data_IF_860148832981
#
_entry.id   IF_860148832981
#
_cell.length_a   1.000
_cell.length_b   1.000
_cell.length_c   1.000
_cell.angle_alpha   90.00
_cell.angle_beta   90.00
_cell.angle_gamma   90.00
#
_symmetry.space_group_name_H-M   'P 1'
#
loop_
_entity.id
_entity.type
_entity.pdbx_description
1 polymer ?
#
# COMPACT_ATOMS: atom_id res chain seq x y z
N UNK A 1 -27.61 -7.49 -59.42
CA UNK A 1 -26.29 -7.89 -59.59
C UNK A 1 -25.26 -6.76 -59.00
N UNK A 2 -24.50 -7.05 -57.87
CA UNK A 2 -23.53 -5.86 -57.41
C UNK A 2 -23.45 -6.50 -56.21
N UNK A 3 -22.55 -7.62 -55.62
CA UNK A 3 -21.94 -8.07 -54.95
C UNK A 3 -21.14 -7.21 -53.65
N UNK A 4 -21.52 -6.86 -52.58
CA UNK A 4 -20.58 -6.06 -51.60
C UNK A 4 -20.37 -7.33 -50.48
N UNK A 5 -19.09 -7.33 -50.78
CA UNK A 5 -18.62 -8.12 -49.86
C UNK A 5 -17.78 -7.74 -48.59
N UNK A 6 -18.41 -7.68 -47.10
CA UNK A 6 -18.54 -7.52 -46.16
C UNK A 6 -16.72 -8.14 -45.55
N UNK A 7 -15.74 -7.38 -45.30
CA UNK A 7 -14.39 -7.47 -44.80
C UNK A 7 -14.47 -7.61 -43.37
N UNK A 8 -15.18 -9.10 -42.94
CA UNK A 8 -15.49 -8.68 -41.18
C UNK A 8 -13.97 -8.58 -40.68
N UNK A 9 -13.16 -7.33 -40.93
CA UNK A 9 -11.86 -7.63 -39.83
C UNK A 9 -11.52 -8.19 -38.16
N UNK A 10 -11.32 -9.56 -37.82
CA UNK A 10 -11.64 -10.06 -36.50
C UNK A 10 -10.14 -9.25 -36.08
N UNK A 11 -10.14 -8.86 -35.31
CA UNK A 11 -8.82 -8.93 -34.39
C UNK A 11 -9.27 -9.35 -32.97
N UNK A 12 -7.77 -10.77 -33.52
CA UNK A 12 -8.14 -12.34 -32.38
C UNK A 12 -7.31 -11.48 -31.94
N UNK A 13 -7.49 -10.63 -29.95
CA UNK A 13 -6.55 -10.62 -29.26
C UNK A 13 -6.34 -12.29 -28.92
N UNK A 14 -5.11 -12.53 -29.25
CA UNK A 14 -4.60 -13.48 -28.37
C UNK A 14 -3.93 -13.63 -26.93
N UNK A 15 -5.15 -13.57 -25.64
CA UNK A 15 -4.51 -14.03 -24.50
C UNK A 15 -3.38 -15.44 -24.69
N UNK A 16 -2.25 -14.55 -24.09
CA UNK A 16 -1.12 -15.94 -23.85
C UNK A 16 -1.34 -16.13 -22.43
N UNK A 17 -2.78 -16.88 -21.68
CA UNK A 17 -2.60 -17.66 -20.38
C UNK A 17 -1.19 -17.99 -20.17
N UNK A 18 -0.55 -17.51 -19.47
CA UNK A 18 0.79 -17.77 -18.39
C UNK A 18 0.35 -19.00 -17.44
N UNK A 19 0.41 -19.94 -18.23
CA UNK A 19 -0.07 -21.25 -17.33
C UNK A 19 1.47 -21.74 -16.31
N UNK A 20 0.99 -21.06 -15.12
CA UNK A 20 2.08 -21.65 -13.57
C UNK A 20 1.84 -23.10 -13.80
N UNK A 21 2.81 -23.65 -14.28
CA UNK A 21 3.25 -25.15 -14.37
C UNK A 21 3.80 -25.24 -13.07
N UNK A 22 3.30 -25.84 -11.88
CA UNK A 22 3.97 -26.48 -11.19
C UNK A 22 4.61 -27.79 -11.28
N UNK A 23 6.42 -27.51 -11.30
CA UNK A 23 7.07 -28.76 -11.48
C UNK A 23 7.23 -29.13 -10.18
N UNK A 24 7.06 -30.77 -10.05
CA UNK A 24 7.28 -31.34 -8.68
C UNK A 24 8.73 -30.95 -9.03
N UNK A 25 9.65 -30.75 -7.43
CA UNK A 25 10.76 -30.45 -7.04
C UNK A 25 11.23 -31.67 -6.48
N UNK A 26 11.43 -32.70 -7.77
CA UNK A 26 12.47 -34.30 -6.85
C UNK A 26 13.28 -34.19 -6.08
N UNK A 27 13.46 -34.06 -4.98
CA UNK A 27 14.66 -33.88 -4.51
C UNK A 27 15.82 -35.11 -4.20
N UNK A 28 16.65 -34.88 -5.57
CA UNK A 28 17.76 -36.08 -5.73
C UNK A 28 18.37 -35.75 -4.17
N UNK A 29 18.44 -36.75 -3.32
CA UNK A 29 19.01 -37.06 -2.44
C UNK A 29 20.74 -37.75 -2.62
N UNK A 30 21.71 -36.39 -2.16
CA UNK A 30 22.87 -36.78 -2.76
C UNK A 30 23.93 -37.02 -1.39
N UNK A 31 23.73 -38.13 -0.89
CA UNK A 31 24.67 -38.29 0.16
C UNK A 31 26.24 -38.08 0.09
N UNK A 32 25.91 -37.14 1.11
CA UNK A 32 27.42 -36.59 1.26
C UNK A 32 27.86 -37.36 2.54
N UNK A 33 28.84 -37.31 2.17
CA UNK A 33 29.69 -38.53 3.70
C UNK A 33 29.99 -37.77 4.46
N UNK A 34 29.78 -38.10 5.63
CA UNK A 34 29.99 -37.22 6.60
C UNK A 34 31.07 -36.70 7.49
N UNK A 35 31.13 -35.52 7.25
CA UNK A 35 32.63 -35.19 7.78
C UNK A 35 31.84 -35.06 9.33
N UNK A 36 33.25 -35.37 10.25
CA UNK A 36 32.88 -35.05 11.95
C UNK A 36 32.60 -33.88 12.09
N UNK A 37 32.13 -33.38 13.75
CA UNK A 37 31.84 -32.17 13.68
C UNK A 37 32.81 -31.34 13.51
N UNK A 38 32.67 -29.92 12.85
CA UNK A 38 33.50 -28.81 12.68
C UNK A 38 33.41 -28.39 14.51
N UNK A 39 33.90 -28.17 15.07
CA UNK A 39 33.60 -27.21 16.05
C UNK A 39 32.80 -25.76 16.17
N UNK A 40 31.78 -25.45 16.65
CA UNK A 40 31.63 -24.39 16.27
C UNK A 40 32.45 -23.28 16.60
N UNK A 41 32.58 -22.36 15.38
CA UNK A 41 33.64 -21.12 16.06
C UNK A 41 32.83 -20.61 17.10
N UNK A 42 33.23 -20.05 17.72
CA UNK A 42 33.59 -19.85 19.23
C UNK A 42 32.79 -18.11 18.68
N UNK A 43 31.91 -17.95 19.60
CA UNK A 43 30.72 -16.58 19.02
C UNK A 43 31.43 -15.52 19.35
N UNK A 44 31.85 -14.83 18.08
CA UNK A 44 32.35 -13.43 18.33
C UNK A 44 31.69 -12.82 19.34
N UNK A 45 32.61 -12.01 20.32
CA UNK A 45 32.39 -11.26 21.75
C UNK A 45 31.41 -10.01 20.87
N UNK A 46 30.12 -10.41 21.77
CA UNK A 46 28.51 -9.75 21.79
C UNK A 46 29.20 -8.30 22.26
N UNK A 47 28.61 -7.62 21.39
CA UNK A 47 28.93 -5.94 21.80
C UNK A 47 28.52 -5.54 22.94
N UNK A 48 29.03 -5.01 23.83
CA UNK A 48 28.39 -4.37 24.96
C UNK A 48 27.10 -3.66 25.08
N UNK A 49 25.79 -4.06 25.56
CA UNK A 49 24.65 -3.46 25.49
C UNK A 49 24.90 -1.55 25.49
N UNK A 50 23.83 -1.17 24.98
CA UNK A 50 23.50 -0.01 25.27
C UNK A 50 23.05 0.19 26.72
N UNK A 51 23.20 1.48 27.54
CA UNK A 51 22.49 1.33 29.16
C UNK A 51 21.61 2.41 28.91
N UNK A 52 20.68 2.66 29.69
CA UNK A 52 19.91 3.86 30.05
C UNK A 52 19.92 3.84 31.78
N UNK A 53 20.33 4.82 32.77
CA UNK A 53 19.77 5.01 33.79
C UNK A 53 18.92 6.15 34.09
N UNK A 54 18.07 5.58 34.67
CA UNK A 54 16.79 6.30 34.97
C UNK A 54 16.79 7.15 36.17
N UNK A 55 15.93 8.61 36.18
CA UNK A 55 15.83 9.48 37.34
C UNK A 55 16.24 8.77 38.74
N UNK A 56 15.30 7.93 38.61
CA UNK A 56 14.96 6.79 40.15
C UNK A 56 16.11 6.09 40.56
N UNK A 57 17.61 5.74 39.42
CA UNK A 57 18.41 5.54 39.55
C UNK A 57 18.58 3.68 39.06
N UNK A 58 17.43 3.45 38.63
CA UNK A 58 16.97 2.34 37.76
C UNK A 58 17.81 1.77 36.63
N UNK A 59 18.70 1.22 35.78
CA UNK A 59 18.95 0.23 34.87
C UNK A 59 18.75 0.00 34.16
N UNK A 60 18.59 0.43 33.06
CA UNK A 60 17.57 -0.52 31.86
C UNK A 60 19.11 -1.15 30.68
N UNK A 61 19.84 -2.59 30.34
CA UNK A 61 20.60 -2.66 29.09
C UNK A 61 19.83 -3.57 28.09
N UNK A 62 19.95 -2.61 26.81
CA UNK A 62 19.46 -3.53 25.73
C UNK A 62 20.06 -2.68 24.41
N UNK A 63 19.09 -2.38 23.72
CA UNK A 63 20.10 -1.71 22.42
C UNK A 63 18.78 -0.50 22.11
N UNK A 64 19.67 0.60 21.71
CA UNK A 64 18.84 2.18 21.05
C UNK A 64 18.47 1.70 19.82
N UNK A 65 17.47 2.09 19.49
CA UNK A 65 16.66 2.13 18.44
C UNK A 65 16.82 3.57 18.11
N UNK A 66 15.83 4.13 18.26
CA UNK A 66 16.18 6.36 17.90
C UNK A 66 15.54 6.62 19.17
N UNK A 67 15.72 8.17 19.10
CA UNK A 67 14.64 9.15 19.46
C UNK A 67 14.18 10.24 18.79
N UNK A 68 12.98 10.75 18.90
CA UNK A 68 12.14 11.63 18.28
C UNK A 68 11.57 12.35 19.21
N UNK A 69 11.49 13.44 18.63
CA UNK A 69 11.02 14.69 19.42
C UNK A 69 11.11 14.58 21.03
N UNK A 70 11.86 14.48 21.48
CA UNK A 70 12.00 13.70 23.27
C UNK A 70 11.30 12.34 23.66
N UNK A 71 11.53 11.39 22.97
CA UNK A 71 11.05 10.06 23.31
C UNK A 71 12.29 9.18 22.80
N UNK A 72 12.41 8.26 23.61
CA UNK A 72 13.77 7.21 23.12
C UNK A 72 12.95 6.13 23.08
N UNK A 73 13.37 5.66 21.83
CA UNK A 73 12.74 3.99 21.62
C UNK A 73 13.82 2.97 21.93
N UNK A 74 13.58 1.88 22.86
CA UNK A 74 14.78 1.35 23.09
C UNK A 74 14.34 -0.14 23.28
N UNK A 75 15.15 -0.92 22.94
CA UNK A 75 14.75 -2.32 22.83
C UNK A 75 15.43 -3.31 23.66
N UNK A 76 14.64 -3.90 24.77
CA UNK A 76 14.76 -4.89 25.98
C UNK A 76 14.82 -6.16 25.38
N UNK A 77 15.79 -7.43 25.09
CA UNK A 77 15.88 -8.48 25.26
C UNK A 77 14.49 -9.27 26.14
N UNK A 78 13.75 -8.51 27.13
CA UNK A 78 12.97 -9.18 28.17
C UNK A 78 11.94 -8.23 28.27
N UNK A 79 11.61 -6.78 27.65
CA UNK A 79 10.46 -6.44 27.59
C UNK A 79 9.71 -5.61 26.20
N UNK A 80 10.54 -6.01 25.40
CA UNK A 80 10.90 -5.78 23.64
C UNK A 80 10.82 -4.44 23.73
N UNK A 81 10.31 -3.23 22.88
CA UNK A 81 10.36 -1.99 22.66
C UNK A 81 9.55 -1.43 23.57
N UNK A 82 10.39 -0.54 24.15
CA UNK A 82 9.92 0.22 25.23
C UNK A 82 9.52 2.25 24.61
N UNK A 83 8.86 3.00 24.94
CA UNK A 83 8.73 4.47 24.71
C UNK A 83 9.16 4.85 26.45
N UNK A 84 10.25 5.94 25.87
CA UNK A 84 10.83 6.38 27.26
C UNK A 84 10.82 7.90 27.08
N UNK A 85 10.24 8.78 27.99
CA UNK A 85 10.71 10.14 27.69
C UNK A 85 11.94 10.73 28.36
N UNK A 86 12.79 11.99 27.44
CA UNK A 86 14.07 12.26 27.95
C UNK A 86 13.65 12.57 29.48
N UNK A 87 12.74 13.46 29.88
CA UNK A 87 12.82 13.87 31.61
C UNK A 87 12.78 12.84 32.37
N UNK A 88 12.47 10.78 31.92
CA UNK A 88 12.73 9.97 33.00
C UNK A 88 14.34 9.45 32.98
N UNK A 89 15.13 10.02 31.83
CA UNK A 89 16.38 9.32 31.63
C UNK A 89 17.37 10.43 32.55
N UNK A 90 18.24 9.91 32.89
CA UNK A 90 19.27 10.71 33.78
C UNK A 90 20.17 10.45 32.97
N UNK A 91 20.78 9.20 32.20
CA UNK A 91 21.83 9.27 31.65
C UNK A 91 21.59 8.34 30.54
N UNK A 92 22.37 8.26 29.45
CA UNK A 92 22.30 7.23 28.21
C UNK A 92 23.43 6.98 27.55
N UNK A 93 24.22 5.91 27.39
CA UNK A 93 25.30 4.96 26.53
C UNK A 93 25.33 4.57 25.77
N UNK A 94 25.30 4.74 24.18
CA UNK A 94 25.10 4.04 23.86
C UNK A 94 26.72 3.58 22.76
N UNK A 95 26.55 2.05 22.53
CA UNK A 95 27.79 1.84 21.79
C UNK A 95 27.66 1.68 20.58
N UNK A 96 26.26 1.30 20.04
CA UNK A 96 25.49 2.03 18.90
C UNK A 96 25.56 2.57 18.38
N UNK A 97 26.28 3.56 17.03
CA UNK A 97 27.05 4.71 16.80
C UNK A 97 25.43 4.99 16.30
N UNK A 98 25.49 6.85 16.20
CA UNK A 98 24.20 7.30 16.11
C UNK A 98 24.06 8.08 15.03
N UNK A 99 23.60 8.66 14.31
CA UNK A 99 23.37 10.50 13.80
C UNK A 99 22.50 11.22 14.45
N UNK A 100 22.99 12.38 14.80
CA UNK A 100 22.21 13.50 15.94
C UNK A 100 21.94 14.50 15.06
N UNK A 101 20.99 15.17 14.68
CA UNK A 101 19.64 15.98 13.90
C UNK A 101 19.55 16.73 14.94
N UNK A 102 19.41 18.06 14.66
CA UNK A 102 19.04 19.51 15.65
C UNK A 102 18.00 19.61 14.85
N UNK A 103 17.26 20.78 15.52
CA UNK A 103 15.73 21.08 15.24
C UNK A 103 16.02 21.65 13.80
N UNK A 104 16.90 22.37 13.86
CA UNK A 104 17.42 23.20 12.49
C UNK A 104 17.81 22.17 11.21
N UNK A 105 17.87 21.22 11.17
CA UNK A 105 18.05 20.26 10.25
C UNK A 105 16.94 19.00 10.30
N UNK A 106 16.40 19.51 9.03
CA UNK A 106 15.19 18.34 8.51
C UNK A 106 15.79 16.91 7.98
N UNK A 107 14.90 15.69 8.52
CA UNK A 107 15.80 15.11 7.79
C UNK A 107 15.41 14.36 6.15
N UNK A 108 13.77 15.25 5.91
CA UNK A 108 12.93 15.36 4.76
C UNK A 108 13.64 16.07 3.81
N UNK A 109 14.40 17.14 4.16
CA UNK A 109 15.44 17.70 3.05
C UNK A 109 16.09 16.92 2.31
N UNK A 110 15.90 17.37 1.18
CA UNK A 110 16.85 16.89 0.06
C UNK A 110 18.47 16.65 0.03
N UNK A 111 19.00 18.20 0.65
CA UNK A 111 19.93 18.23 0.98
C UNK A 111 20.23 18.38 2.24
N UNK A 112 21.16 17.58 3.00
CA UNK A 112 21.54 17.41 4.58
C UNK A 112 22.90 18.61 5.26
N UNK A 113 22.86 19.52 5.68
CA UNK A 113 24.47 19.73 6.05
C UNK A 113 25.53 18.45 5.69
N UNK A 114 26.73 18.95 5.09
CA UNK A 114 27.34 17.88 5.36
C UNK A 114 28.10 17.32 6.84
N UNK A 115 27.91 18.49 7.45
CA UNK A 115 28.45 17.84 8.98
C UNK A 115 26.98 17.92 10.49
N UNK A 116 26.79 16.59 9.79
CA UNK A 116 25.89 15.92 10.94
C UNK A 116 26.52 15.16 11.90
N UNK A 117 26.78 15.49 13.47
CA UNK A 117 27.25 14.69 14.27
C UNK A 117 27.25 13.36 14.30
N UNK A 118 28.01 12.27 13.86
CA UNK A 118 27.84 10.59 13.93
C UNK A 118 29.02 10.38 14.91
N UNK A 119 28.38 9.23 15.92
CA UNK A 119 29.54 8.42 16.79
C UNK A 119 28.60 7.89 17.64
N UNK A 120 29.33 7.05 18.53
CA UNK A 120 28.96 6.69 19.55
C UNK A 120 27.73 8.06 20.72
N UNK A 121 27.08 7.79 21.32
CA UNK A 121 26.58 8.92 22.33
C UNK A 121 26.46 8.82 23.55
N UNK A 122 26.80 9.94 24.47
CA UNK A 122 26.57 9.86 25.85
C UNK A 122 25.74 11.04 26.43
N UNK A 123 24.53 10.71 26.73
CA UNK A 123 23.54 11.89 27.35
C UNK A 123 23.44 11.79 29.01
N UNK A 124 23.99 12.88 29.26
CA UNK A 124 24.20 13.24 30.95
C UNK A 124 24.26 15.01 30.76
N UNK A 125 23.24 15.44 32.36
CA UNK A 125 23.56 17.04 32.25
C UNK A 125 22.66 17.58 30.96
N UNK A 126 21.39 16.76 30.84
CA UNK A 126 21.35 17.99 29.50
C UNK A 126 21.51 17.77 28.89
N UNK A 127 22.77 16.85 27.75
CA UNK A 127 23.63 17.39 26.80
C UNK A 127 23.74 15.86 26.00
N UNK A 128 23.23 15.94 24.63
CA UNK A 128 24.38 14.58 23.87
C UNK A 128 25.48 14.99 23.61
N UNK A 129 26.17 14.52 23.86
CA UNK A 129 28.04 14.55 23.71
C UNK A 129 28.19 12.89 22.63
N UNK A 130 28.35 13.59 21.62
CA UNK A 130 28.65 12.78 20.27
C UNK A 130 30.25 12.40 20.64
N UNK A 131 30.43 10.99 20.43
CA UNK A 131 31.85 10.87 20.47
C UNK A 131 32.55 10.27 18.65
N UNK A 132 32.94 10.58 17.88
CA UNK A 132 33.63 10.33 16.88
C UNK A 132 34.61 9.46 16.87
N UNK A 133 34.36 8.77 15.76
CA UNK A 133 35.46 7.63 15.41
C UNK A 133 37.14 7.84 15.59
N UNK A 134 37.10 9.20 14.66
CA UNK A 134 38.28 9.20 14.02
C UNK A 134 39.25 10.43 15.42
N UNK A 135 38.73 10.36 16.56
CA UNK A 135 39.42 10.81 17.39
C UNK A 135 39.34 12.29 17.08
N UNK A 136 37.73 13.24 16.42
CA UNK A 136 37.71 14.29 16.16
C UNK A 136 37.24 14.66 17.93
N UNK A 137 37.12 16.15 17.42
CA UNK A 137 36.32 16.69 18.87
C UNK A 137 35.24 15.90 19.35
N UNK A 138 34.88 16.04 20.29
CA UNK A 138 33.10 15.65 21.32
C UNK A 138 32.57 16.62 20.54
N UNK A 139 31.69 16.42 20.04
CA UNK A 139 30.46 17.29 19.81
C UNK A 139 29.42 17.85 20.88
N UNK A 140 28.94 18.43 21.28
CA UNK A 140 27.71 18.21 22.43
C UNK A 140 26.53 19.34 21.71
N UNK A 141 25.76 18.67 21.62
CA UNK A 141 24.28 18.95 21.43
C UNK A 141 23.49 19.05 22.53
N UNK A 142 22.70 19.91 23.18
CA UNK A 142 21.87 20.30 24.08
C UNK A 142 20.12 19.50 23.94
N UNK A 143 20.21 18.77 25.00
CA UNK A 143 19.38 17.71 24.93
C UNK A 143 17.95 18.16 24.26
N UNK A 144 17.14 19.56 24.60
CA UNK A 144 16.49 20.36 24.15
C UNK A 144 16.49 20.35 22.50
N UNK A 145 17.84 20.69 22.20
CA UNK A 145 17.97 20.63 20.66
C UNK A 145 18.05 19.76 19.55
N UNK A 146 18.14 18.37 20.37
CA UNK A 146 18.24 17.75 19.39
C UNK A 146 17.22 16.89 19.09
N UNK A 147 16.45 16.91 18.04
CA UNK A 147 14.95 16.51 17.44
C UNK A 147 15.10 14.88 16.81
N UNK A 148 16.44 14.30 16.70
CA UNK A 148 16.60 12.83 16.04
C UNK A 148 17.55 12.52 16.82
N UNK A 149 17.92 11.06 16.77
CA UNK A 149 18.66 10.82 17.36
C UNK A 149 18.73 9.03 16.70
N UNK A 150 19.43 9.07 15.84
CA UNK A 150 18.95 7.78 14.59
C UNK A 150 20.45 6.43 14.57
N UNK A 151 20.18 5.54 14.69
CA UNK A 151 21.36 4.54 14.71
C UNK A 151 22.24 4.85 13.16
N UNK A 152 23.16 4.86 12.94
CA UNK A 152 23.88 5.25 11.52
C UNK A 152 23.16 4.45 10.16
N UNK A 153 22.98 3.29 10.41
CA UNK A 153 22.60 2.33 9.51
C UNK A 153 21.25 2.58 9.31
N UNK A 154 20.23 2.62 9.83
CA UNK A 154 18.76 3.38 9.54
C UNK A 154 19.36 5.36 8.89
N UNK A 155 19.85 5.80 9.81
CA UNK A 155 20.17 7.27 9.12
C UNK A 155 20.85 6.71 7.37
N UNK A 156 21.90 6.04 7.23
CA UNK A 156 22.74 6.06 5.67
C UNK A 156 21.29 5.76 5.29
N UNK A 157 20.32 4.53 5.30
CA UNK A 157 19.63 4.11 4.57
C UNK A 157 18.02 4.50 4.29
N UNK A 158 17.66 5.12 5.44
CA UNK A 158 16.27 5.88 5.51
C UNK A 158 16.36 7.35 4.95
N UNK A 159 17.48 8.51 5.28
CA UNK A 159 17.76 9.76 5.50
C UNK A 159 18.90 9.90 4.47
N UNK A 160 19.55 9.60 4.25
CA UNK A 160 20.77 9.67 3.41
C UNK A 160 20.52 8.83 1.99
N UNK A 161 19.86 7.46 2.03
CA UNK A 161 20.03 6.51 0.64
C UNK A 161 18.68 6.56 0.31
N UNK A 162 18.12 6.04 -0.60
CA UNK A 162 16.91 5.81 -1.29
C UNK A 162 16.65 4.42 -1.46
N UNK A 163 15.62 3.83 -1.14
CA UNK A 163 15.47 2.32 -1.82
C UNK A 163 15.35 2.35 -3.62
N UNK A 164 15.76 1.57 -4.32
CA UNK A 164 15.06 0.76 -5.64
C UNK A 164 14.11 0.86 -5.99
N UNK A 165 13.64 1.28 -7.42
CA UNK A 165 12.20 1.52 -7.78
C UNK A 165 11.45 0.00 -7.32
N UNK A 166 12.06 -1.13 -7.12
CA UNK A 166 11.13 -2.12 -6.84
C UNK A 166 11.74 -2.91 -5.39
N UNK A 167 12.09 -1.85 -4.72
CA UNK A 167 12.35 -1.96 -3.08
C UNK A 167 11.28 -1.17 -2.06
N UNK A 168 11.48 -1.91 -0.92
CA UNK A 168 10.30 -1.05 0.00
C UNK A 168 8.33 -1.16 -0.08
N UNK A 169 8.51 -1.95 -1.14
CA UNK A 169 6.99 -2.48 -1.57
C UNK A 169 6.39 -3.35 -0.63
N UNK A 170 5.15 -2.97 0.43
CA UNK A 170 4.56 -3.56 1.39
C UNK A 170 2.64 -3.63 0.80
N UNK A 171 2.03 -4.30 0.76
CA UNK A 171 0.66 -4.59 1.00
C UNK A 171 0.08 -5.80 1.44
N UNK A 172 -0.57 -5.93 0.40
CA UNK A 172 -1.91 -6.68 0.32
C UNK A 172 -1.79 -7.63 -1.22
N UNK A 173 -2.47 -8.60 -1.26
CA UNK A 173 -3.02 -9.63 -2.36
C UNK A 173 -4.33 -10.56 -2.06
N UNK A 174 -5.28 -10.16 -2.44
CA UNK A 174 -6.24 -10.72 -2.13
C UNK A 174 -7.24 -11.55 -2.97
N UNK A 175 -7.25 -12.96 -3.04
CA UNK A 175 -8.25 -13.65 -3.80
C UNK A 175 -9.46 -13.89 -2.96
N UNK A 176 -10.15 -14.37 -3.76
CA UNK A 176 -12.23 -15.03 -3.64
C UNK A 176 -12.74 -15.81 -4.80
N UNK A 177 -13.22 -16.80 -4.44
CA UNK A 177 -14.21 -17.32 -5.58
C UNK A 177 -15.57 -17.77 -4.80
N UNK A 178 -16.70 -17.71 -5.92
CA UNK A 178 -18.03 -18.59 -5.41
C UNK A 178 -18.52 -19.26 -6.99
N UNK A 179 -18.92 -20.38 -6.05
CA UNK A 179 -18.85 -21.74 -7.31
C UNK A 179 -20.99 -21.87 -6.72
N UNK A 180 -21.61 -22.20 -7.97
CA UNK A 180 -22.69 -22.62 -7.34
C UNK A 180 -23.32 -23.29 -8.83
N UNK A 181 -23.47 -24.08 -7.97
CA UNK A 181 -23.72 -25.53 -9.13
C UNK A 181 -25.78 -26.02 -8.84
N UNK A 182 -26.62 -25.43 -8.97
CA UNK A 182 -28.16 -25.91 -9.40
C UNK A 182 -28.99 -25.60 -10.49
N UNK A 183 -29.67 -25.49 -10.73
CA UNK A 183 -30.67 -25.01 -11.93
C UNK A 183 -29.78 -23.93 -12.88
N UNK A 184 -28.73 -23.30 -12.27
CA UNK A 184 -28.27 -22.35 -12.65
C UNK A 184 -26.89 -22.94 -12.83
N UNK A 185 -25.72 -22.59 -13.20
CA UNK A 185 -24.44 -22.70 -12.85
C UNK A 185 -23.98 -21.61 -13.10
N UNK A 186 -23.00 -20.69 -11.76
CA UNK A 186 -22.49 -20.26 -11.68
C UNK A 186 -20.87 -19.90 -11.00
N UNK A 187 -20.45 -19.00 -11.62
CA UNK A 187 -18.98 -18.92 -11.02
C UNK A 187 -18.43 -17.59 -11.20
N UNK A 188 -17.83 -17.02 -10.10
CA UNK A 188 -17.41 -15.80 -9.61
C UNK A 188 -16.08 -15.83 -9.27
N UNK A 189 -15.11 -15.30 -9.69
CA UNK A 189 -13.88 -14.91 -9.24
C UNK A 189 -13.61 -13.54 -9.02
N UNK A 190 -12.75 -13.36 -7.77
CA UNK A 190 -12.61 -12.10 -7.69
C UNK A 190 -11.11 -11.97 -7.02
N UNK A 191 -10.16 -10.97 -7.41
CA UNK A 191 -9.01 -10.72 -6.94
C UNK A 191 -8.86 -9.12 -6.45
N UNK A 192 -7.31 -8.90 -5.99
CA UNK A 192 -7.21 -7.52 -6.06
C UNK A 192 -5.76 -7.59 -5.82
N UNK A 193 -5.10 -6.72 -6.10
CA UNK A 193 -3.39 -6.33 -5.28
C UNK A 193 -3.28 -4.66 -4.58
N UNK A 194 -3.07 -5.05 -3.67
CA UNK A 194 -2.83 -3.40 -3.32
C UNK A 194 -1.72 -3.27 -2.98
N UNK A 195 -0.76 -2.16 -3.45
CA UNK A 195 0.87 -2.41 -3.10
C UNK A 195 1.26 -0.60 -2.94
N UNK A 196 1.70 -0.59 -1.88
CA UNK A 196 2.50 1.09 -0.82
C UNK A 196 3.58 1.11 -1.12
N UNK A 197 4.31 2.32 -1.14
CA UNK A 197 5.99 2.33 -1.14
C UNK A 197 6.09 3.60 -0.45
N UNK A 198 6.65 3.62 0.09
CA UNK A 198 6.58 4.65 1.37
C UNK A 198 8.46 5.47 1.44
N UNK A 199 8.60 6.64 1.50
CA UNK A 199 9.88 6.73 1.36
C UNK A 199 10.56 7.87 2.43
N UNK A 200 10.67 8.15 3.65
CA UNK A 200 11.62 6.83 4.23
C UNK A 200 10.60 5.58 4.80
N UNK A 201 11.09 4.36 4.62
CA UNK A 201 10.26 2.98 5.19
C UNK A 201 9.63 3.01 6.44
N UNK A 202 10.32 3.83 7.29
CA UNK A 202 10.55 3.94 8.96
C UNK A 202 9.16 4.83 9.52
N UNK A 203 8.50 4.41 10.13
CA UNK A 203 6.89 5.40 10.32
C UNK A 203 7.21 6.28 11.04
N UNK A 204 8.06 6.23 11.89
CA UNK A 204 8.41 7.33 12.74
C UNK A 204 9.49 8.87 12.28
N UNK A 205 9.62 8.47 10.89
CA UNK A 205 10.27 9.50 10.07
C UNK A 205 8.78 9.89 9.03
N UNK A 206 8.94 11.01 9.00
CA UNK A 206 7.93 11.57 7.96
C UNK A 206 8.15 11.41 6.53
N UNK A 207 7.21 10.93 5.67
CA UNK A 207 7.39 10.63 4.49
C UNK A 207 7.55 11.78 3.01
N UNK A 208 8.49 11.71 2.71
CA UNK A 208 9.10 12.72 1.29
C UNK A 208 8.06 12.07 0.18
N UNK A 209 7.97 11.02 -0.16
CA UNK A 209 7.52 10.69 -1.29
C UNK A 209 6.86 9.23 -0.60
N UNK A 210 5.31 9.09 -1.46
CA UNK A 210 4.49 7.29 -1.38
C UNK A 210 4.24 7.39 -2.29
N UNK A 211 3.84 6.08 -3.45
CA UNK A 211 3.71 5.79 -4.39
C UNK A 211 2.56 4.37 -4.26
N UNK A 212 1.51 4.36 -4.85
CA UNK A 212 0.71 3.19 -4.55
C UNK A 212 0.23 2.80 -5.98
N UNK A 213 0.09 1.27 -6.18
CA UNK A 213 -0.42 0.98 -7.23
C UNK A 213 -1.45 -0.36 -6.49
N UNK A 214 -3.00 -0.15 -7.33
CA UNK A 214 -3.43 -0.73 -6.95
C UNK A 214 -4.57 -1.53 -8.21
N UNK A 215 -4.80 -2.82 -7.71
CA UNK A 215 -5.79 -3.63 -8.74
C UNK A 215 -6.86 -3.99 -8.28
N UNK A 216 -7.68 -4.28 -8.91
CA UNK A 216 -9.09 -5.25 -8.70
C UNK A 216 -9.60 -5.88 -9.79
N UNK A 217 -9.91 -7.11 -9.63
CA UNK A 217 -10.84 -7.70 -10.54
C UNK A 217 -12.08 -8.96 -9.85
N UNK A 218 -13.08 -8.31 -10.77
CA UNK A 218 -14.09 -9.77 -10.78
C UNK A 218 -14.55 -10.20 -11.76
N UNK A 219 -14.53 -11.40 -11.88
CA UNK A 219 -15.34 -11.49 -13.06
C UNK A 219 -16.03 -12.80 -12.73
N UNK A 220 -17.28 -12.98 -13.31
CA UNK A 220 -18.64 -13.46 -12.91
C UNK A 220 -19.59 -14.24 -14.46
N UNK A 221 -19.41 -15.48 -14.55
CA UNK A 221 -20.43 -15.81 -15.68
C UNK A 221 -21.46 -16.91 -15.08
N UNK A 222 -22.52 -16.92 -15.63
CA UNK A 222 -24.26 -17.77 -15.13
C UNK A 222 -24.87 -17.96 -16.07
N UNK A 223 -24.89 -19.29 -16.30
CA UNK A 223 -24.96 -20.60 -17.33
C UNK A 223 -26.57 -20.99 -16.74
N UNK A 224 -27.45 -21.02 -17.36
CA UNK A 224 -28.38 -21.61 -17.66
C UNK A 224 -28.89 -22.56 -18.51
N UNK A 225 -28.64 -24.51 -18.32
CA UNK A 225 -28.89 -24.91 -19.61
C UNK A 225 -30.49 -24.76 -20.24
N UNK A 226 -30.18 -25.46 -21.47
CA UNK A 226 -31.60 -25.38 -22.28
C UNK A 226 -32.97 -25.67 -21.26
N UNK A 227 -34.48 -25.61 -21.75
CA UNK A 227 -35.25 -26.05 -20.78
C UNK A 227 -36.60 -25.96 -21.62
N UNK A 228 -37.46 -26.92 -21.17
CA UNK A 228 -38.71 -26.27 -22.19
C UNK A 228 -39.96 -26.30 -20.53
N UNK A 229 -41.00 -25.53 -21.04
CA UNK A 229 -41.55 -24.78 -20.19
C UNK A 229 -43.01 -24.30 -21.15
N UNK A 230 -44.19 -24.89 -20.60
CA UNK A 230 -45.09 -24.44 -21.16
C UNK A 230 -45.27 -25.21 -22.74
N UNK A 231 -44.64 -26.26 -22.72
CA UNK A 231 -44.58 -26.65 -24.30
C UNK A 231 -43.64 -25.48 -25.57
N UNK A 232 -43.22 -24.63 -24.54
CA UNK A 232 -42.21 -23.83 -25.41
C UNK A 232 -40.36 -24.58 -25.55
N UNK A 233 -39.68 -24.10 -26.11
CA UNK A 233 -37.95 -24.86 -25.63
C UNK A 233 -37.28 -23.53 -25.78
N UNK A 234 -36.80 -23.39 -24.48
CA UNK A 234 -35.78 -22.34 -24.20
C UNK A 234 -34.60 -22.27 -24.48
N UNK A 235 -33.46 -21.97 -25.20
CA UNK A 235 -32.59 -22.34 -25.41
C UNK A 235 -31.44 -21.95 -24.70
N UNK A 236 -30.07 -22.34 -24.28
CA UNK A 236 -29.30 -22.11 -23.27
C UNK A 236 -28.76 -20.94 -23.18
N UNK A 237 -28.61 -20.17 -21.93
CA UNK A 237 -28.60 -18.35 -21.74
C UNK A 237 -27.08 -18.99 -21.46
N UNK A 238 -26.19 -17.65 -21.64
CA UNK A 238 -24.79 -17.14 -20.82
C UNK A 238 -24.68 -16.32 -20.98
N UNK A 239 -24.41 -15.43 -19.67
CA UNK A 239 -24.30 -13.77 -19.07
C UNK A 239 -23.04 -13.98 -18.59
N UNK A 240 -21.86 -12.92 -18.99
CA UNK A 240 -20.39 -12.59 -18.43
C UNK A 240 -20.63 -11.53 -17.71
N UNK A 241 -20.15 -11.45 -16.56
CA UNK A 241 -19.88 -9.53 -16.00
C UNK A 241 -18.71 -9.49 -15.94
N UNK A 242 -17.97 -8.55 -16.05
CA UNK A 242 -16.34 -8.59 -15.39
C UNK A 242 -16.11 -6.88 -15.21
N UNK A 243 -15.38 -6.89 -14.03
CA UNK A 243 -15.60 -5.19 -13.45
C UNK A 243 -14.03 -5.43 -13.10
N UNK A 244 -12.99 -4.53 -13.73
CA UNK A 244 -11.51 -4.45 -13.31
C UNK A 244 -11.45 -3.23 -12.94
N UNK A 245 -10.74 -2.48 -12.20
CA UNK A 245 -9.88 -1.28 -11.63
C UNK A 245 -8.64 -1.78 -11.68
N UNK A 246 -7.94 -0.81 -11.94
CA UNK A 246 -6.51 -0.30 -11.93
C UNK A 246 -6.21 0.70 -11.80
N UNK A 247 -5.23 1.53 -10.65
CA UNK A 247 -4.83 2.83 -10.79
C UNK A 247 -3.43 2.81 -9.84
N UNK A 248 -2.52 3.98 -10.51
CA UNK A 248 -1.29 3.93 -9.88
C UNK A 248 -1.23 5.59 -9.37
N UNK A 249 -0.85 6.12 -8.28
CA UNK A 249 -1.06 7.33 -7.55
C UNK A 249 0.55 7.40 -7.01
N UNK A 250 1.37 8.70 -7.56
CA UNK A 250 2.51 9.37 -6.83
C UNK A 250 2.39 10.24 -6.26
N UNK A 251 3.12 10.56 -5.12
CA UNK A 251 2.76 11.97 -3.76
C UNK A 251 4.55 12.38 -3.50
N UNK A 252 4.21 13.46 -3.73
CA UNK A 252 5.64 13.98 -3.40
C UNK A 252 5.19 15.26 -1.86
N UNK A 253 5.70 14.95 -0.76
CA UNK A 253 5.46 15.63 0.72
C UNK A 253 5.98 17.15 0.61
N UNK A 254 5.18 18.20 0.76
CA UNK A 254 5.69 19.70 1.45
C UNK A 254 5.79 19.48 2.46
N UNK A 255 4.64 19.12 3.57
CA UNK A 255 4.86 18.69 4.74
C UNK A 255 4.86 17.86 5.48
N UNK A 256 4.81 17.14 6.38
CA UNK A 256 5.05 15.82 7.03
C UNK A 256 3.13 15.40 6.51
N UNK A 257 2.01 16.24 6.44
CA UNK A 257 0.90 15.93 5.95
C UNK A 257 -0.24 16.65 4.61
N UNK A 258 0.48 17.49 3.68
CA UNK A 258 0.78 18.23 2.78
C UNK A 258 1.76 17.29 1.53
N UNK A 259 1.03 17.06 0.18
CA UNK A 259 1.23 16.27 -0.56
C UNK A 259 0.72 16.74 -1.78
N UNK A 260 1.51 17.16 -3.03
CA UNK A 260 1.10 17.33 -4.22
C UNK A 260 1.05 15.56 -4.97
N UNK A 261 -0.32 15.35 -5.85
CA UNK A 261 0.13 13.91 -6.44
C UNK A 261 -0.44 14.03 -8.24
N UNK A 262 0.38 13.04 -8.69
CA UNK A 262 -0.34 12.36 -10.02
C UNK A 262 -0.95 11.65 -9.83
N UNK A 263 -1.89 10.73 -10.65
CA UNK A 263 -2.31 9.73 -10.80
C UNK A 263 -3.21 8.98 -12.31
N UNK A 264 -2.94 8.41 -12.15
CA UNK A 264 -4.15 7.48 -13.39
C UNK A 264 -4.62 6.43 -12.87
N UNK A 265 -5.63 5.97 -13.61
CA UNK A 265 -7.10 5.07 -13.24
C UNK A 265 -7.58 4.29 -14.61
N UNK A 266 -7.81 3.04 -14.77
CA UNK A 266 -8.80 2.42 -15.50
C UNK A 266 -9.31 1.74 -14.86
N UNK A 267 -10.39 1.57 -15.72
CA UNK A 267 -11.66 1.06 -15.31
C UNK A 267 -12.28 0.50 -16.26
N UNK A 268 -13.00 -1.37 -16.22
CA UNK A 268 -13.88 -2.05 -17.25
C UNK A 268 -14.80 -2.02 -16.09
N UNK A 269 -16.34 -2.12 -16.73
CA UNK A 269 -17.46 -2.60 -16.08
C UNK A 269 -18.69 -2.92 -16.82
N UNK A 270 -18.86 -3.69 -17.16
CA UNK A 270 -19.81 -4.65 -18.35
C UNK A 270 -20.99 -4.75 -17.57
N UNK A 271 -21.25 -4.44 -16.31
CA UNK A 271 -22.52 -4.30 -16.13
C UNK A 271 -22.60 -2.79 -16.29
N UNK A 272 -22.15 -1.91 -16.46
CA UNK A 272 -22.55 -0.22 -16.72
C UNK A 272 -22.15 0.17 -18.20
N UNK A 273 -21.74 -0.62 -18.98
CA UNK A 273 -21.91 -0.59 -20.23
C UNK A 273 -20.30 -0.24 -20.84
N UNK A 274 -19.59 0.22 -19.75
CA UNK A 274 -18.33 0.73 -19.57
C UNK A 274 -17.23 -0.02 -20.21
N UNK A 275 -16.91 -0.12 -21.23
CA UNK A 275 -15.78 -0.69 -21.95
C UNK A 275 -14.39 -0.71 -21.54
N UNK A 276 -13.92 1.04 -21.36
CA UNK A 276 -13.18 1.55 -21.27
C UNK A 276 -13.24 2.95 -20.53
N UNK A 277 -12.53 3.00 -18.96
CA UNK A 277 -12.88 4.41 -18.77
C UNK A 277 -11.27 4.63 -18.71
N UNK A 278 -10.63 5.72 -18.79
CA UNK A 278 -9.57 5.98 -18.46
C UNK A 278 -9.01 7.77 -17.50
N UNK A 279 -8.65 7.66 -16.56
CA UNK A 279 -8.10 8.99 -16.05
C UNK A 279 -6.97 9.26 -16.11
N UNK A 280 -6.28 10.71 -16.21
CA UNK A 280 -4.83 10.84 -15.78
C UNK A 280 -5.36 12.09 -15.21
N UNK A 281 -4.51 12.33 -13.89
CA UNK A 281 -4.54 13.86 -13.05
C UNK A 281 -3.98 14.08 -12.05
N UNK A 282 -3.76 15.28 -11.57
CA UNK A 282 -2.89 16.06 -10.30
C UNK A 282 -3.73 16.67 -9.35
N UNK A 283 -3.10 16.82 -8.56
CA UNK A 283 -4.07 17.30 -7.04
C UNK A 283 -3.06 17.68 -6.09
N UNK A 284 -3.72 17.70 -5.30
CA UNK A 284 -3.02 17.75 -3.79
C UNK A 284 -4.00 17.26 -2.58
N UNK A 285 -3.18 16.25 -2.08
CA UNK A 285 -3.73 15.57 -0.41
C UNK A 285 -2.91 16.00 0.47
N UNK A 286 -3.85 15.72 1.92
CA UNK A 286 -3.92 16.28 2.84
C UNK A 286 -4.21 15.07 4.02
N UNK A 287 -3.31 14.98 4.67
CA UNK A 287 -3.82 13.62 5.42
C UNK A 287 -4.02 14.02 6.84
N UNK A 288 -5.51 14.41 7.10
CA UNK A 288 -6.24 14.92 8.09
C UNK A 288 -6.12 14.65 9.47
N UNK A 289 -6.25 13.10 9.57
CA UNK A 289 -5.42 12.60 10.78
C UNK A 289 -4.79 11.72 10.41
N UNK A 290 -3.37 11.70 11.43
CA UNK A 290 -2.47 10.49 11.38
C UNK A 290 -2.13 10.78 13.17
N UNK A 291 -2.51 8.69 12.81
CA UNK A 291 -1.95 8.25 14.62
C UNK A 291 -1.40 6.79 14.41
N UNK A 292 -0.79 6.17 15.09
CA UNK A 292 -0.57 4.72 14.71
C UNK A 292 -2.05 3.41 14.83
N UNK A 293 -2.91 4.27 14.96
CA UNK A 293 -4.12 3.27 14.73
C UNK A 293 -5.34 3.83 13.93
N UNK A 294 -4.96 5.06 13.52
CA UNK A 294 -5.85 5.58 12.32
C UNK A 294 -4.93 6.73 11.33
N UNK A 295 -5.51 6.74 9.63
CA UNK A 295 -5.30 7.92 9.19
C UNK A 295 -6.22 8.11 8.25
N UNK A 296 -6.67 9.32 7.48
CA UNK A 296 -7.85 9.76 7.19
C UNK A 296 -6.81 10.76 6.15
N UNK A 297 -6.98 10.31 4.79
CA UNK A 297 -6.48 11.26 3.80
C UNK A 297 -7.78 11.57 2.95
N UNK A 298 -7.58 13.19 2.69
CA UNK A 298 -8.38 13.51 1.81
C UNK A 298 -7.42 14.42 0.34
N UNK A 299 -8.16 13.75 -0.49
CA UNK A 299 -7.47 14.21 -1.85
C UNK A 299 -8.22 15.38 -2.72
N UNK A 300 -8.01 15.79 -3.74
CA UNK A 300 -8.71 17.15 -4.78
C UNK A 300 -7.87 17.14 -6.02
N UNK A 301 -8.05 16.58 -6.69
CA UNK A 301 -8.02 16.64 -8.24
C UNK A 301 -7.84 17.45 -9.29
N UNK A 302 -7.77 17.77 -10.14
CA UNK A 302 -7.92 18.08 -11.72
C UNK A 302 -7.50 17.45 -12.88
N UNK A 303 -8.45 16.73 -13.91
CA UNK A 303 -7.91 15.49 -14.40
C UNK A 303 -8.77 15.56 -16.08
N UNK A 304 -8.62 14.92 -16.91
CA UNK A 304 -8.29 14.34 -18.00
C UNK A 304 -9.30 12.90 -17.85
N UNK A 305 -10.89 12.83 -18.31
CA UNK A 305 -11.27 11.59 -18.12
C UNK A 305 -11.82 11.22 -19.76
N UNK A 306 -11.72 9.67 -20.15
CA UNK A 306 -11.91 9.30 -21.38
C UNK A 306 -12.55 8.38 -21.07
N UNK A 307 -13.92 7.87 -21.40
CA UNK A 307 -14.88 6.81 -21.51
C UNK A 307 -15.15 6.40 -22.70
N UNK A 308 -15.53 5.04 -22.77
CA UNK A 308 -15.56 4.56 -24.23
C UNK A 308 -16.47 3.23 -23.61
N UNK A 309 -17.78 3.25 -24.09
CA UNK A 309 -18.88 1.85 -23.95
C UNK A 309 -18.49 0.45 -24.68
N UNK A 310 -19.34 -0.18 -24.30
CA UNK A 310 -19.57 -1.08 -24.83
C UNK A 310 -20.98 -1.28 -25.95
N UNK A 311 -20.24 -1.51 -27.08
CA UNK A 311 -20.92 -1.17 -28.59
C UNK A 311 -21.68 -0.19 -28.59
N UNK A 312 -20.66 0.85 -28.30
CA UNK A 312 -21.09 2.50 -28.61
C UNK A 312 -21.23 2.77 -29.98
N UNK A 313 -21.39 3.94 -30.73
CA UNK A 313 -20.88 5.02 -31.75
C UNK A 313 -19.88 5.91 -31.30
N UNK A 314 -19.01 6.52 -31.99
CA UNK A 314 -18.12 7.31 -31.29
C UNK A 314 -18.84 8.80 -30.44
N UNK A 315 -20.12 8.52 -31.07
CA UNK A 315 -20.63 10.18 -30.86
C UNK A 315 -21.36 9.59 -28.78
N UNK A 316 -20.94 8.49 -28.66
CA UNK A 316 -21.64 8.38 -27.21
C UNK A 316 -20.42 8.31 -26.51
N UNK A 317 -19.35 7.61 -26.90
CA UNK A 317 -18.14 8.11 -26.35
C UNK A 317 -17.63 10.00 -26.02
N UNK A 318 -17.14 9.19 -24.18
CA UNK A 318 -16.89 10.70 -23.90
C UNK A 318 -15.24 11.15 -23.44
N UNK A 319 -15.17 12.31 -23.80
CA UNK A 319 -14.07 13.52 -23.07
C UNK A 319 -14.32 13.88 -22.37
N UNK A 320 -13.97 14.16 -20.99
CA UNK A 320 -14.44 14.72 -19.74
C UNK A 320 -13.22 15.26 -19.24
N UNK A 321 -13.43 16.66 -18.72
CA UNK A 321 -12.71 17.50 -17.87
C UNK A 321 -13.20 17.74 -16.09
N UNK A 322 -12.57 17.39 -15.42
CA UNK A 322 -13.45 17.04 -14.10
C UNK A 322 -12.32 17.01 -13.19
N UNK A 323 -13.05 16.56 -11.65
CA UNK A 323 -11.90 16.87 -10.56
C UNK A 323 -12.46 15.16 -10.06
N UNK A 324 -11.86 14.15 -9.38
CA UNK A 324 -11.66 13.82 -8.05
C UNK A 324 -11.95 14.35 -6.94
N UNK A 325 -12.99 14.06 -5.88
CA UNK A 325 -12.73 14.37 -4.89
C UNK A 325 -12.45 13.25 -3.78
N UNK A 326 -11.59 12.58 -2.87
CA UNK A 326 -11.67 11.61 -2.43
C UNK A 326 -11.16 11.65 -1.09
N UNK A 327 -11.73 10.61 -0.15
CA UNK A 327 -11.72 10.28 1.04
C UNK A 327 -11.19 9.06 1.26
N UNK A 328 -9.17 8.68 2.11
CA UNK A 328 -9.44 7.67 2.45
C UNK A 328 -9.17 7.28 3.84
N UNK A 329 -9.79 6.70 4.56
CA UNK A 329 -9.92 6.41 5.81
C UNK A 329 -9.42 4.71 5.87
N UNK A 330 -8.40 5.00 6.80
CA UNK A 330 -7.43 3.53 7.58
C UNK A 330 -7.41 3.85 9.07
N UNK A 331 -8.22 2.43 9.71
CA UNK A 331 -8.26 2.14 11.30
C UNK A 331 -7.68 0.56 11.23
N UNK A 332 -6.51 1.02 12.18
CA UNK A 332 -6.07 -0.55 12.86
C UNK A 332 -7.32 -1.11 13.94
N UNK A 333 -7.66 -1.81 14.02
CA UNK A 333 -8.76 -2.26 15.08
C UNK A 333 -7.93 -3.39 16.08
N UNK A 334 -8.92 -4.01 17.47
CA UNK A 334 -8.36 -4.61 18.01
C UNK A 334 -7.75 -6.01 17.37
N UNK A 335 -7.45 -6.91 17.94
CA UNK A 335 -6.13 -8.10 16.85
C UNK A 335 -6.06 -8.44 15.68
N UNK A 336 -5.28 -6.87 15.21
CA UNK A 336 -4.47 -6.30 14.19
C UNK A 336 -5.53 -6.92 13.38
N UNK A 337 -7.12 -6.70 13.36
CA UNK A 337 -7.58 -6.59 12.25
C UNK A 337 -7.76 -4.65 11.60
N UNK A 338 -7.72 -4.58 10.05
CA UNK A 338 -7.36 -4.14 9.32
C UNK A 338 -8.55 -3.31 8.90
N UNK A 339 -9.49 -2.10 9.01
CA UNK A 339 -10.71 -1.84 8.01
C UNK A 339 -10.11 -0.21 7.21
N UNK A 340 -10.19 -0.46 5.78
CA UNK A 340 -9.98 0.47 5.10
C UNK A 340 -11.46 0.96 4.30
N UNK A 341 -11.99 2.36 3.77
CA UNK A 341 -13.28 2.99 3.48
C UNK A 341 -12.41 3.83 2.60
N UNK A 342 -12.61 3.69 1.44
CA UNK A 342 -12.37 5.06 0.20
C UNK A 342 -13.83 5.32 -0.27
N UNK A 343 -13.80 6.90 -0.70
CA UNK A 343 -15.14 7.47 -1.30
C UNK A 343 -14.47 8.39 -1.80
N UNK A 344 -14.91 8.18 -3.09
CA UNK A 344 -14.69 9.23 -4.27
C UNK A 344 -15.84 9.69 -5.38
N UNK A 345 -15.93 11.14 -5.60
CA UNK A 345 -17.11 11.64 -5.96
C UNK A 345 -15.97 12.37 -7.02
N UNK A 346 -16.92 11.96 -8.39
CA UNK A 346 -15.67 12.53 -9.86
C UNK A 346 -16.72 13.36 -10.88
N UNK A 347 -16.96 14.48 -10.47
CA UNK A 347 -18.06 15.25 -11.64
C UNK A 347 -17.11 15.95 -12.70
N UNK A 348 -17.71 15.78 -14.10
CA UNK A 348 -17.28 16.44 -14.80
C UNK A 348 -17.78 17.83 -15.52
N UNK A 349 -16.85 18.94 -15.58
CA UNK A 349 -17.17 20.35 -16.16
C UNK A 349 -18.07 20.27 -17.38
N UNK A 350 -17.26 19.70 -18.26
CA UNK A 350 -17.59 19.87 -19.31
C UNK A 350 -19.33 18.83 -19.98
N UNK A 351 -19.64 18.50 -19.00
CA UNK A 351 -20.81 17.40 -19.03
C UNK A 351 -21.16 17.24 -17.48
N UNK A 352 -22.05 18.42 -16.77
CA UNK A 352 -22.30 17.80 -15.68
C UNK A 352 -23.46 17.06 -15.66
N UNK A 353 -23.83 16.39 -16.64
CA UNK A 353 -25.03 15.17 -16.48
C UNK A 353 -23.42 13.71 -16.10
N UNK A 354 -22.95 13.98 -16.83
CA UNK A 354 -21.52 13.16 -15.98
C UNK A 354 -20.79 13.06 -15.03
N UNK A 355 -20.93 12.56 -14.14
CA UNK A 355 -20.59 12.10 -12.55
C UNK A 355 -20.69 11.00 -12.09
N UNK A 356 -19.49 10.29 -11.44
CA UNK A 356 -19.63 9.19 -10.85
C UNK A 356 -19.18 9.41 -9.27
N UNK A 357 -19.83 8.36 -8.37
CA UNK A 357 -19.72 7.95 -7.44
C UNK A 357 -19.13 6.78 -6.91
N UNK A 358 -18.24 6.60 -5.80
CA UNK A 358 -17.77 5.58 -5.45
C UNK A 358 -17.60 4.99 -4.35
N UNK A 359 -18.11 3.64 -3.00
CA UNK A 359 -17.13 3.79 -2.62
C UNK A 359 -16.83 2.44 -2.10
N UNK A 360 -16.00 1.92 -1.78
CA UNK A 360 -15.22 0.89 -1.39
C UNK A 360 -14.63 0.47 0.10
N UNK A 361 -15.39 -0.27 0.98
CA UNK A 361 -14.65 -1.22 2.36
C UNK A 361 -14.25 -2.28 2.13
N UNK A 362 -13.55 -2.56 2.93
CA UNK A 362 -12.64 -3.84 3.11
C UNK A 362 -12.31 -3.61 4.98
N UNK A 363 -12.32 -5.04 5.46
CA UNK A 363 -12.07 -5.27 6.62
C UNK A 363 -11.22 -6.56 6.53
N UNK A 364 -9.69 -6.85 7.07
CA UNK A 364 -9.06 -7.93 6.93
C UNK A 364 -8.81 -8.24 8.67
N UNK A 365 -9.00 -9.33 8.56
CA UNK A 365 -9.19 -10.30 9.75
C UNK A 365 -8.05 -11.21 10.05
N UNK A 366 -6.89 -11.03 10.67
CA UNK A 366 -5.39 -12.21 10.73
C UNK A 366 -5.94 -13.32 11.66
N UNK A 367 -5.66 -14.58 10.95
CA UNK A 367 -5.92 -15.60 11.25
C UNK A 367 -4.56 -16.46 11.57
N UNK A 368 -3.59 -16.36 11.15
CA UNK A 368 -2.51 -17.24 10.29
C UNK A 368 -0.97 -16.36 10.03
N UNK A 369 -0.22 -15.98 11.06
CA UNK A 369 0.78 -15.14 10.53
C UNK A 369 0.33 -13.85 9.15
N UNK A 370 0.77 -14.00 7.95
CA UNK A 370 0.92 -13.33 6.56
C UNK A 370 -0.88 -13.32 6.28
N UNK A 371 -1.85 -13.82 6.65
CA UNK A 371 -2.91 -14.80 5.47
C UNK A 371 -4.08 -14.15 7.04
N UNK A 372 -4.58 -13.33 6.15
CA UNK A 372 -6.48 -12.95 7.15
C UNK A 372 -6.80 -13.27 5.97
N UNK A 373 -8.68 -13.58 6.93
CA UNK A 373 -9.73 -13.67 5.46
C UNK A 373 -10.54 -11.68 5.45
N UNK A 374 -11.10 -11.70 4.18
CA UNK A 374 -11.39 -10.33 4.06
C UNK A 374 -12.67 -10.65 3.75
N UNK A 375 -13.65 -9.20 3.98
CA UNK A 375 -14.74 -8.86 3.65
C UNK A 375 -14.77 -7.38 2.83
N UNK A 376 -15.03 -7.48 1.71
CA UNK A 376 -14.98 -6.09 0.86
C UNK A 376 -16.37 -6.06 0.49
N UNK A 377 -16.51 -4.42 -0.06
CA UNK A 377 -17.89 -4.47 -0.62
C UNK A 377 -17.38 -3.00 -1.38
N UNK A 378 -17.76 -2.91 -2.73
CA UNK A 378 -17.59 -1.80 -4.03
C UNK A 378 -19.15 -1.76 -4.41
N UNK A 379 -19.44 -0.28 -4.20
CA UNK A 379 -20.46 0.20 -4.82
C UNK A 379 -19.91 1.21 -5.84
N UNK A 380 -20.37 1.22 -6.80
CA UNK A 380 -20.02 2.14 -7.69
C UNK A 380 -21.51 3.04 -8.52
N UNK A 381 -21.62 4.11 -8.82
CA UNK A 381 -22.91 4.78 -9.12
C UNK A 381 -22.24 5.78 -10.69
N UNK A 382 -22.56 5.13 -11.88
CA UNK A 382 -22.19 5.72 -12.66
C UNK A 382 -23.72 6.79 -13.62
N UNK A 383 -23.62 8.28 -13.13
CA UNK A 383 -24.97 9.07 -13.18
C UNK A 383 -25.30 8.96 -15.32
N UNK A 384 -24.97 8.96 -15.98
CA UNK A 384 -25.01 8.82 -17.54
C UNK A 384 -24.41 7.61 -17.67
N UNK A 385 -24.73 6.41 -18.16
CA UNK A 385 -24.74 5.36 -18.76
C UNK A 385 -24.45 5.42 -20.27
N UNK A 386 -23.83 4.47 -20.47
CA UNK A 386 -24.59 4.11 -22.48
C UNK A 386 -26.21 3.40 -22.59
N UNK A 387 -26.66 4.33 -23.17
CA UNK A 387 -28.04 3.61 -23.43
C UNK A 387 -28.34 2.04 -24.02
N UNK A 388 -28.72 1.24 -23.27
CA UNK A 388 -28.48 -0.38 -24.09
C UNK A 388 -30.11 -0.62 -23.54
N UNK A 389 -30.37 -2.11 -24.23
CA UNK A 389 -31.44 -2.52 -24.23
C UNK A 389 -30.91 -3.91 -23.82
N UNK A 390 -32.07 -4.73 -22.11
CA UNK A 390 -32.35 -3.67 -21.60
C UNK A 390 -31.21 -2.71 -20.82
N UNK A 391 -32.01 -1.05 -20.14
CA UNK A 391 -31.38 -0.40 -19.85
C UNK A 391 -30.06 -0.79 -18.73
N UNK A 392 -29.07 -0.23 -19.02
CA UNK A 392 -27.85 -0.24 -18.18
C UNK A 392 -28.20 0.64 -16.84
N UNK A 393 -27.92 0.00 -16.09
CA UNK A 393 -28.15 0.19 -14.61
C UNK A 393 -27.06 0.95 -14.03
N UNK A 394 -27.46 1.99 -13.58
CA UNK A 394 -26.50 2.99 -12.92
C UNK A 394 -25.75 3.14 -11.52
N UNK A 395 -26.52 1.70 -11.21
CA UNK A 395 -25.32 1.61 -9.95
C UNK A 395 -24.98 0.18 -10.25
N UNK A 396 -23.67 -0.26 -9.20
CA UNK A 396 -23.16 -1.77 -9.70
C UNK A 396 -22.28 -1.91 -8.25
N UNK A 397 -23.51 -2.88 -7.35
CA UNK A 397 -22.75 -3.14 -5.88
C UNK A 397 -22.09 -5.15 -6.01
N UNK A 398 -21.04 -4.81 -5.30
CA UNK A 398 -20.08 -5.85 -5.54
C UNK A 398 -19.93 -6.14 -3.78
N UNK A 399 -20.19 -7.65 -3.25
CA UNK A 399 -19.63 -8.09 -2.12
C UNK A 399 -18.48 -9.28 -2.20
N UNK A 400 -17.56 -9.00 -1.72
CA UNK A 400 -16.48 -9.76 -2.06
C UNK A 400 -16.06 -10.39 -0.78
N UNK A 401 -15.76 -11.65 -0.60
CA UNK A 401 -15.23 -12.38 0.46
C UNK A 401 -14.03 -13.07 0.17
N UNK A 402 -13.16 -13.27 0.30
CA UNK A 402 -11.73 -14.00 0.30
C UNK A 402 -10.57 -14.25 1.27
N UNK A 403 -9.55 -14.63 1.13
CA UNK A 403 -8.03 -14.77 1.98
C UNK A 403 -7.15 -13.77 1.20
N UNK A 404 -6.85 -12.53 2.21
CA UNK A 404 -5.98 -11.57 1.64
C UNK A 404 -4.30 -12.15 2.40
N UNK A 405 -3.29 -12.35 1.46
CA UNK A 405 -2.09 -12.26 1.93
C UNK A 405 -1.57 -10.92 1.81
N UNK A 406 -0.80 -10.58 3.32
CA UNK A 406 -0.30 -9.43 3.76
C UNK A 406 1.61 -9.41 2.99
N UNK A 407 1.54 -8.81 2.12
CA UNK A 407 2.69 -8.16 1.45
C UNK A 407 3.94 -7.55 2.60
N UNK A 408 4.90 -7.75 2.89
CA UNK A 408 5.86 -7.23 4.09
C UNK A 408 7.02 -6.87 3.20
N UNK A 409 7.54 -5.00 2.90
CA UNK A 409 8.82 -4.60 2.59
C UNK A 409 10.08 -5.51 3.36
N UNK A 410 11.04 -5.93 2.39
CA UNK A 410 12.43 -6.48 2.62
C UNK A 410 13.40 -5.55 2.81
N UNK A 411 12.34 -4.15 2.42
CA UNK A 411 13.79 -3.36 2.54
C UNK A 411 14.11 -2.94 3.86
#
# INVERSE_FOLDING_TARGET
MSQHRNATHRLSFVFTVVSLALLPFTATSMCRAAAGPAGTPPDAPKAPPDVIIFTNGDQLSGTFIHEVGGTVTFHSDIVGDINIEWDKIKELRTQTKVAVLNKSISPEKKKLPPNIPQGTVTVADDKVNVHPENNAPVETVPVKDAQYIIDQNTFNKEVLGRPGIFQAWAGSATAGATIVQATQKQYTFNGAVALARVVPTVSWLNPKERTTIDFSGSYGKISQHAYISGGEFFPPTSIKSAIYHADAEHDWYFTPRVYFLVQTAFDHNFSQGLDLQQIYGGGIGWTALKSPVQELDLKGTIQYEKQSFINATDDVNQNLIGSTFAAMYMRKLPKGMIFNQEVSYIPAYNNLHAYSVSESNSLAMPFYKSLSLSIGTLDSYLNNPAPALPPTQRNSFQFTFGATYVIKSKY
#
